data_IF_026240092773
#
_entry.id   IF_026240092773
#
_cell.length_a   1.000
_cell.length_b   1.000
_cell.length_c   1.000
_cell.angle_alpha   90.00
_cell.angle_beta   90.00
_cell.angle_gamma   90.00
#
_symmetry.space_group_name_H-M   'P 1'
#
loop_
_entity.id
_entity.type
_entity.pdbx_description
1 polymer ?
#
# COMPACT_ATOMS: atom_id res chain seq x y z
N UNK A 1 -19.34 -38.39 -50.23
CA UNK A 1 -19.92 -40.09 -49.56
C UNK A 1 -18.71 -40.68 -48.90
N UNK A 2 -18.94 -41.61 -48.57
CA UNK A 2 -17.47 -42.42 -47.59
C UNK A 2 -17.12 -41.56 -47.05
N UNK A 3 -17.85 -41.38 -45.59
CA UNK A 3 -17.64 -42.71 -44.94
C UNK A 3 -16.49 -43.57 -44.29
N UNK A 4 -15.88 -43.84 -43.08
CA UNK A 4 -16.23 -44.45 -42.10
C UNK A 4 -15.44 -43.93 -40.85
N UNK A 5 -16.72 -44.96 -39.68
CA UNK A 5 -16.27 -45.12 -38.03
C UNK A 5 -14.94 -44.73 -37.75
N UNK A 6 -15.36 -44.51 -36.25
CA UNK A 6 -14.29 -44.73 -35.00
C UNK A 6 -13.53 -46.05 -34.69
N UNK A 7 -12.58 -45.64 -34.00
CA UNK A 7 -11.57 -46.99 -33.19
C UNK A 7 -10.99 -46.48 -32.55
N UNK A 8 -10.17 -45.58 -31.15
CA UNK A 8 -11.00 -46.16 -30.12
C UNK A 8 -9.94 -47.13 -28.89
N UNK A 9 -10.40 -46.40 -27.68
CA UNK A 9 -9.32 -46.94 -26.85
C UNK A 9 -7.72 -46.44 -26.50
N UNK A 10 -6.65 -46.44 -25.75
CA UNK A 10 -7.16 -46.18 -24.05
C UNK A 10 -5.54 -45.60 -23.80
N UNK A 11 -5.76 -45.89 -22.00
CA UNK A 11 -4.57 -45.66 -21.47
C UNK A 11 -4.10 -44.08 -20.75
N UNK A 12 -3.86 -43.55 -19.45
CA UNK A 12 -4.05 -44.40 -18.20
C UNK A 12 -3.98 -43.59 -17.21
N UNK A 13 -4.45 -44.26 -16.25
CA UNK A 13 -3.79 -43.66 -14.63
C UNK A 13 -3.15 -41.93 -14.33
N UNK A 14 -3.79 -41.48 -13.57
CA UNK A 14 -4.22 -41.84 -12.36
C UNK A 14 -3.71 -40.65 -10.74
N UNK A 15 -4.11 -40.83 -10.22
CA UNK A 15 -3.73 -39.72 -8.60
C UNK A 15 -4.14 -37.93 -9.12
N UNK A 16 -4.71 -37.80 -8.20
CA UNK A 16 -5.02 -37.82 -7.00
C UNK A 16 -6.45 -37.30 -5.99
N UNK A 17 -6.70 -38.26 -5.11
CA UNK A 17 -7.77 -38.13 -4.48
C UNK A 17 -8.41 -36.37 -3.85
N UNK A 18 -9.52 -36.40 -3.71
CA UNK A 18 -10.15 -35.25 -3.17
C UNK A 18 -11.12 -35.36 -2.15
N UNK A 19 -10.63 -35.52 -0.34
CA UNK A 19 -11.49 -35.60 0.64
C UNK A 19 -10.98 -35.53 1.77
N UNK A 20 -11.41 -35.05 3.19
CA UNK A 20 -12.62 -34.22 3.08
C UNK A 20 -12.05 -32.87 3.89
N UNK A 21 -13.81 -32.10 4.20
CA UNK A 21 -13.29 -30.73 4.93
C UNK A 21 -13.19 -31.32 6.44
N UNK A 22 -12.92 -30.35 7.13
CA UNK A 22 -12.47 -29.99 8.54
C UNK A 22 -13.08 -29.19 8.91
N UNK A 23 -14.26 -29.38 9.36
CA UNK A 23 -14.71 -28.34 10.36
C UNK A 23 -14.23 -28.58 11.47
N UNK A 24 -14.43 -27.29 11.94
CA UNK A 24 -14.23 -26.99 13.45
C UNK A 24 -14.74 -25.11 14.11
N UNK A 25 -15.37 -25.33 14.97
CA UNK A 25 -15.92 -24.16 15.37
C UNK A 25 -14.84 -23.03 15.91
N UNK A 26 -15.31 -21.97 15.96
CA UNK A 26 -14.91 -20.95 16.50
C UNK A 26 -15.67 -19.68 16.85
N UNK A 27 -16.05 -19.39 17.74
CA UNK A 27 -17.18 -18.55 18.41
C UNK A 27 -17.46 -16.96 17.75
N UNK A 28 -18.61 -17.14 17.76
CA UNK A 28 -19.20 -15.58 17.27
C UNK A 28 -18.96 -14.23 18.40
N UNK A 29 -17.84 -14.02 18.50
CA UNK A 29 -17.62 -12.94 19.16
C UNK A 29 -17.58 -11.71 18.31
N UNK A 30 -18.66 -10.86 19.38
CA UNK A 30 -19.76 -9.27 18.78
C UNK A 30 -18.47 -8.95 17.54
N UNK A 31 -19.32 -8.18 17.31
CA UNK A 31 -19.19 -7.24 15.93
C UNK A 31 -18.39 -6.13 16.90
N UNK A 32 -17.44 -5.61 16.40
CA UNK A 32 -16.72 -4.36 17.13
C UNK A 32 -16.95 -3.36 15.51
N UNK A 33 -17.96 -2.59 15.48
CA UNK A 33 -18.00 -1.14 14.10
C UNK A 33 -17.21 -0.57 15.24
N UNK A 34 -15.53 -0.56 14.57
CA UNK A 34 -14.37 0.05 14.52
C UNK A 34 -14.82 1.40 13.47
N UNK A 35 -15.31 1.98 12.90
CA UNK A 35 -15.99 2.62 12.12
C UNK A 35 -15.06 4.00 12.64
N UNK A 36 -14.07 4.28 12.73
CA UNK A 36 -12.90 5.09 12.37
C UNK A 36 -11.42 5.14 12.38
N UNK A 37 -10.79 5.60 11.39
CA UNK A 37 -9.75 5.63 10.74
C UNK A 37 -8.58 6.61 11.78
N UNK A 38 -7.38 5.43 12.86
CA UNK A 38 -6.87 6.08 13.11
C UNK A 38 -5.46 5.63 12.31
N UNK A 39 -5.02 6.43 11.20
CA UNK A 39 -3.95 6.84 10.76
C UNK A 39 -3.86 5.76 9.20
N UNK A 40 -4.93 5.65 8.71
CA UNK A 40 -4.83 4.91 7.27
C UNK A 40 -3.61 5.45 6.39
N UNK A 41 -2.55 4.62 6.29
CA UNK A 41 -1.48 5.11 5.28
C UNK A 41 -1.19 5.14 4.15
N UNK A 42 -1.60 6.50 3.60
CA UNK A 42 -2.13 6.70 2.38
C UNK A 42 -0.76 6.04 1.53
N UNK A 43 -1.03 4.78 0.63
CA UNK A 43 -0.01 4.36 -0.25
C UNK A 43 0.40 5.25 -1.18
N UNK A 44 1.79 4.85 -1.61
CA UNK A 44 2.60 5.70 -2.48
C UNK A 44 1.67 5.91 -4.10
N UNK A 45 1.00 4.80 -4.00
CA UNK A 45 0.04 5.11 -5.34
C UNK A 45 -1.14 6.18 -4.96
N UNK A 46 -2.09 5.85 -3.87
CA UNK A 46 -3.14 7.32 -3.63
C UNK A 46 -2.72 8.65 -3.27
N UNK A 47 -1.38 8.66 -2.73
CA UNK A 47 -0.48 9.68 -2.29
C UNK A 47 -0.28 10.34 -3.61
N UNK A 48 0.85 9.67 -4.98
CA UNK A 48 0.98 9.97 -6.28
C UNK A 48 -0.19 10.60 -7.12
N UNK A 49 -1.68 9.70 -6.93
CA UNK A 49 -2.36 10.05 -8.01
C UNK A 49 -3.14 11.27 -7.06
N UNK A 50 -3.25 11.68 -5.36
CA UNK A 50 -3.38 12.92 -5.16
C UNK A 50 -2.70 14.44 -5.11
N UNK A 51 -1.35 14.29 -6.04
CA UNK A 51 -0.11 14.83 -6.25
C UNK A 51 -0.12 15.42 -7.66
N UNK A 52 -0.60 14.31 -8.26
CA UNK A 52 -0.92 14.45 -9.65
C UNK A 52 -2.16 15.48 -10.13
N UNK A 53 -3.30 15.22 -9.50
CA UNK A 53 -4.62 15.44 -9.19
C UNK A 53 -4.54 17.29 -8.70
N UNK A 54 -4.08 17.63 -7.80
CA UNK A 54 -3.51 18.43 -6.96
C UNK A 54 -2.66 19.54 -8.43
N UNK A 55 -1.71 19.28 -8.88
CA UNK A 55 -1.05 19.49 -9.80
C UNK A 55 -2.01 19.80 -11.64
N UNK A 56 -3.71 19.66 -10.85
CA UNK A 56 -4.14 19.77 -12.56
C UNK A 56 -3.91 18.51 -13.46
N UNK A 57 -3.23 17.89 -13.58
CA UNK A 57 -2.85 16.61 -14.50
C UNK A 57 -3.66 16.07 -14.83
N UNK A 58 -3.91 15.21 -16.04
CA UNK A 58 -4.77 13.82 -16.09
C UNK A 58 -3.53 12.91 -16.27
N UNK A 59 -3.90 11.53 -16.01
CA UNK A 59 -2.97 10.37 -16.01
C UNK A 59 -2.57 10.61 -17.54
N UNK A 60 -2.81 10.96 -18.40
CA UNK A 60 -2.10 10.97 -19.78
C UNK A 60 -1.24 12.08 -19.69
N UNK A 61 -1.28 13.22 -19.52
CA UNK A 61 -0.18 14.55 -19.60
C UNK A 61 0.71 14.24 -18.72
N UNK A 62 0.67 13.60 -17.20
CA UNK A 62 1.84 13.15 -16.54
C UNK A 62 2.38 12.05 -17.09
N UNK A 63 2.02 10.95 -17.88
CA UNK A 63 2.66 9.52 -18.34
C UNK A 63 3.71 10.22 -19.41
N UNK A 64 3.71 11.14 -20.49
CA UNK A 64 4.20 12.17 -21.12
C UNK A 64 4.86 13.04 -20.58
N UNK A 65 4.80 13.74 -19.72
CA UNK A 65 5.69 14.32 -18.70
C UNK A 65 7.21 13.49 -18.04
N UNK A 66 6.69 12.27 -17.52
CA UNK A 66 7.51 11.13 -16.61
C UNK A 66 8.36 10.47 -17.98
N UNK A 67 8.11 10.74 -19.49
CA UNK A 67 7.95 9.67 -20.21
C UNK A 67 7.95 8.32 -20.25
N UNK A 68 6.65 7.48 -19.64
CA UNK A 68 5.74 6.65 -19.40
C UNK A 68 5.19 5.98 -20.37
N UNK A 69 4.49 4.93 -19.85
CA UNK A 69 3.21 4.65 -20.59
C UNK A 69 1.82 4.78 -19.48
N UNK A 70 0.54 5.16 -19.86
CA UNK A 70 -0.64 5.58 -19.54
C UNK A 70 -0.42 4.21 -18.48
N UNK A 71 -0.80 2.64 -18.58
CA UNK A 71 -1.07 1.60 -17.93
C UNK A 71 0.37 1.40 -16.78
N UNK A 72 1.31 2.48 -17.07
CA UNK A 72 2.46 2.18 -15.52
C UNK A 72 2.04 3.00 -14.85
N UNK A 73 1.60 4.37 -15.20
CA UNK A 73 1.10 5.18 -14.23
C UNK A 73 -0.45 4.53 -13.55
N UNK A 74 -1.04 4.21 -14.02
CA UNK A 74 -2.41 3.40 -13.71
C UNK A 74 -1.89 1.98 -12.48
N UNK A 75 -0.74 1.48 -12.70
CA UNK A 75 -0.42 0.52 -11.86
C UNK A 75 0.84 0.99 -10.87
N UNK A 76 1.05 2.15 -10.93
CA UNK A 76 1.60 2.98 -9.72
C UNK A 76 0.47 3.13 -8.54
N UNK A 77 -0.62 4.09 -9.35
CA UNK A 77 -1.41 4.62 -8.55
C UNK A 77 -2.87 3.59 -8.14
N UNK A 78 -3.01 2.21 -8.55
CA UNK A 78 -3.23 1.01 -7.66
C UNK A 78 -2.58 0.27 -6.84
N UNK A 79 -0.90 0.73 -6.80
CA UNK A 79 -0.44 -0.02 -5.85
C UNK A 79 -0.21 -1.31 -6.81
N UNK A 80 -0.29 -1.88 -7.58
CA UNK A 80 0.49 -3.00 -7.91
C UNK A 80 1.86 -2.96 -8.35
N UNK A 81 2.80 -1.71 -8.98
CA UNK A 81 4.01 -1.68 -9.21
C UNK A 81 4.27 -0.31 -8.01
N UNK A 82 5.88 -0.49 -7.99
CA UNK A 82 6.78 0.82 -7.91
C UNK A 82 7.13 1.48 -8.59
N UNK A 83 7.32 2.69 -9.04
CA UNK A 83 8.43 3.05 -10.01
C UNK A 83 10.02 3.10 -9.84
N UNK A 84 11.04 2.68 -10.62
CA UNK A 84 12.58 2.86 -10.39
C UNK A 84 12.90 3.84 -9.86
N UNK A 85 13.88 4.25 -8.83
CA UNK A 85 14.56 4.96 -8.28
C UNK A 85 14.78 6.00 -9.22
N UNK A 86 15.21 5.97 -10.33
CA UNK A 86 15.70 6.96 -11.26
C UNK A 86 14.10 7.87 -11.69
N UNK A 87 13.04 6.55 -12.41
CA UNK A 87 11.71 7.65 -12.77
C UNK A 87 11.05 8.16 -11.34
N UNK A 88 11.52 7.47 -10.04
CA UNK A 88 11.00 8.55 -8.78
C UNK A 88 11.56 10.10 -9.07
N UNK A 89 12.73 10.14 -9.15
CA UNK A 89 13.39 11.56 -9.45
C UNK A 89 12.61 12.58 -10.24
N UNK A 90 12.28 11.45 -11.49
CA UNK A 90 11.81 12.36 -12.45
C UNK A 90 10.13 12.71 -11.83
N UNK A 91 9.43 11.83 -11.23
CA UNK A 91 8.54 12.40 -11.19
C UNK A 91 7.92 13.55 -9.76
N UNK A 92 9.28 13.46 -9.24
CA UNK A 92 9.02 14.46 -7.80
C UNK A 92 9.36 16.01 -8.85
N UNK A 93 10.66 15.59 -9.95
CA UNK A 93 10.62 17.02 -10.62
C UNK A 93 9.61 17.23 -11.57
N UNK A 94 8.71 16.46 -12.22
CA UNK A 94 7.51 16.34 -12.96
C UNK A 94 6.12 17.41 -11.87
N UNK A 95 6.65 17.01 -10.33
CA UNK A 95 5.40 17.14 -9.69
C UNK A 95 5.68 18.59 -8.54
N UNK A 96 6.81 19.00 -8.32
CA UNK A 96 7.64 20.05 -8.05
C UNK A 96 7.78 19.81 -6.18
N UNK A 97 7.61 18.69 -6.21
CA UNK A 97 7.43 18.37 -4.93
C UNK A 97 9.39 17.31 -4.25
N UNK A 98 9.62 17.40 -3.24
CA UNK A 98 10.68 16.30 -2.91
C UNK A 98 10.18 14.85 -2.97
N UNK A 99 11.40 14.15 -3.42
CA UNK A 99 11.07 12.86 -3.61
C UNK A 99 10.84 11.97 -2.17
N UNK A 100 11.22 12.29 -0.84
CA UNK A 100 10.77 11.94 0.25
C UNK A 100 9.53 12.36 0.57
N UNK A 101 8.59 13.05 -0.09
CA UNK A 101 7.13 13.74 -0.54
C UNK A 101 6.51 12.43 -1.22
N UNK A 102 6.81 12.18 -2.09
CA UNK A 102 6.09 11.12 -3.20
C UNK A 102 5.90 9.62 -2.05
N UNK A 103 7.27 9.50 -1.17
CA UNK A 103 7.30 7.78 -0.71
C UNK A 103 6.12 8.01 0.21
N UNK A 104 5.43 8.78 0.79
CA UNK A 104 5.37 9.43 2.25
C UNK A 104 6.14 9.25 3.18
N UNK A 105 6.20 10.28 3.57
CA UNK A 105 7.22 10.50 4.74
C UNK A 105 5.77 10.24 6.16
N UNK A 106 5.05 9.16 5.78
CA UNK A 106 5.02 8.60 7.52
C UNK A 106 5.86 8.25 7.77
N UNK A 107 6.37 9.08 9.17
CA UNK A 107 7.73 8.49 9.62
C UNK A 107 6.73 7.34 10.39
N UNK A 108 7.29 6.31 9.48
CA UNK A 108 7.25 4.77 10.22
C UNK A 108 7.94 4.01 11.31
N UNK A 109 7.68 5.31 12.25
CA UNK A 109 8.19 4.80 13.78
C UNK A 109 6.99 4.19 14.33
N UNK A 110 7.83 3.25 15.61
CA UNK A 110 6.71 2.74 16.43
C UNK A 110 6.30 3.77 17.22
N UNK A 111 5.09 3.57 18.13
CA UNK A 111 4.53 4.97 18.56
C UNK A 111 5.32 4.83 19.67
N UNK A 112 6.38 4.30 20.17
CA UNK A 112 7.38 4.31 21.30
C UNK A 112 8.36 5.17 20.82
N UNK A 113 9.07 5.11 19.84
CA UNK A 113 9.81 5.63 18.84
C UNK A 113 9.52 7.49 18.78
N UNK A 114 7.70 7.37 18.51
CA UNK A 114 7.65 8.89 18.23
C UNK A 114 7.07 9.28 19.39
N UNK A 115 6.62 8.83 20.30
CA UNK A 115 6.63 9.20 21.83
C UNK A 115 7.98 9.70 22.23
N UNK A 116 8.86 8.68 21.87
CA UNK A 116 10.28 9.38 23.02
C UNK A 116 10.93 10.17 22.01
N UNK A 117 10.53 10.41 20.77
CA UNK A 117 11.10 11.78 19.67
C UNK A 117 10.05 13.06 20.33
N UNK A 118 9.13 13.09 20.80
CA UNK A 118 8.10 14.01 20.91
C UNK A 118 8.58 14.42 22.48
N UNK A 119 8.85 13.37 23.18
CA UNK A 119 8.99 13.48 24.96
C UNK A 119 10.28 14.43 25.15
N UNK A 120 11.23 14.15 24.24
CA UNK A 120 12.73 15.01 23.84
C UNK A 120 12.77 16.16 23.61
N UNK A 121 11.65 16.68 22.67
CA UNK A 121 11.77 17.89 22.14
C UNK A 121 10.63 18.52 23.08
N UNK A 122 9.55 18.29 23.66
CA UNK A 122 8.87 19.02 24.92
C UNK A 122 9.72 19.00 25.86
N UNK A 123 10.68 17.89 26.50
CA UNK A 123 11.62 18.26 27.57
C UNK A 123 12.86 19.40 27.05
N UNK A 124 13.24 19.08 25.92
CA UNK A 124 14.13 20.92 25.53
C UNK A 124 13.58 22.10 25.66
N UNK A 125 12.60 22.18 25.15
CA UNK A 125 11.56 23.19 24.77
C UNK A 125 11.38 23.87 26.61
N UNK A 126 10.80 22.92 27.43
CA UNK A 126 10.64 23.44 28.83
C UNK A 126 11.49 23.56 29.99
N UNK A 127 13.37 23.33 29.00
CA UNK A 127 14.25 22.85 29.96
C UNK A 127 14.36 22.02 30.80
N UNK A 128 13.28 21.09 31.21
CA UNK A 128 13.64 20.12 31.92
C UNK A 128 14.09 18.56 31.54
N UNK A 129 14.27 17.39 32.37
CA UNK A 129 14.80 16.09 31.98
C UNK A 129 13.58 15.42 31.37
N UNK A 130 13.95 14.56 30.06
CA UNK A 130 13.08 14.14 29.12
C UNK A 130 12.03 12.99 30.74
N UNK A 131 12.67 12.77 31.27
CA UNK A 131 12.19 11.55 32.20
C UNK A 131 10.77 12.29 33.45
N UNK A 132 10.58 14.05 33.05
CA UNK A 132 9.86 14.19 33.69
C UNK A 132 8.76 14.06 32.63
N UNK A 133 8.53 13.83 31.61
CA UNK A 133 7.43 14.73 30.46
C UNK A 133 6.74 13.05 30.08
N UNK A 134 5.65 13.46 31.01
CA UNK A 134 4.59 12.07 30.80
C UNK A 134 3.89 12.82 29.54
N UNK A 135 3.36 11.68 28.77
CA UNK A 135 2.31 12.17 27.86
C UNK A 135 1.72 10.52 27.74
N UNK A 136 0.26 11.27 27.98
CA UNK A 136 -0.85 10.39 28.24
C UNK A 136 -1.72 10.78 26.60
N UNK A 137 -2.17 9.71 25.93
CA UNK A 137 -3.62 9.43 25.01
C UNK A 137 -4.77 8.77 25.33
N UNK A 138 -5.82 10.12 25.80
CA UNK A 138 -7.17 9.80 25.41
C UNK A 138 -7.86 8.68 24.19
N UNK A 139 -8.59 7.77 24.14
CA UNK A 139 -9.15 7.13 22.97
C UNK A 139 -10.63 7.30 23.32
#
# INVERSE_FOLDING_TARGET
MTSLRMTGIGDTEGLKQASPAKEVAGEATGNLDTDAVYGAEESFGASLRRMRRASGLTASEFATAVGVSIPAVCNWELGHARPRPKRLARIADVLGVNSCDLVGSSRTGTLTETVSRVRLEIAQLAGVAPERVKIYIEL
#
